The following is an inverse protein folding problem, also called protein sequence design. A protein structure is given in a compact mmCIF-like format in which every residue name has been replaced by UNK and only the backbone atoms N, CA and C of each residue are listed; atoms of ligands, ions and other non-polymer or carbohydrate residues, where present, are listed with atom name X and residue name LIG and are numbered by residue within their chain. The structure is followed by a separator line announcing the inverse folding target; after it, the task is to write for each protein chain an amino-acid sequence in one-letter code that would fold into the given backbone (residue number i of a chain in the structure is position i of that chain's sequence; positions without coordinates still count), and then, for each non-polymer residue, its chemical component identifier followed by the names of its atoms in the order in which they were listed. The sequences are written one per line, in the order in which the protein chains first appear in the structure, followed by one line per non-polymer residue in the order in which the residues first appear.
data_IF_053855036651
#
_entry.id   IF_053855036651
#
_cell.length_a   1.000
_cell.length_b   1.000
_cell.length_c   1.000
_cell.angle_alpha   90.00
_cell.angle_beta   90.00
_cell.angle_gamma   90.00
#
_symmetry.space_group_name_H-M   'P 1'
#
loop_
_entity.id
_entity.type
_entity.pdbx_description
1 polymer ?
#
# COMPACT_ATOMS: atom_id res chain seq x y z
N UNK A 1 18.55 -15.87 -11.02
CA UNK A 1 17.95 -15.10 -11.79
C UNK A 1 18.53 -14.19 -11.72
N UNK A 2 18.76 -13.32 -12.63
CA UNK A 2 19.72 -12.08 -12.73
C UNK A 2 18.88 -10.35 -12.16
N UNK A 3 19.29 -9.97 -11.37
CA UNK A 3 19.06 -8.89 -10.04
C UNK A 3 18.00 -7.82 -10.73
N UNK A 4 18.59 -7.44 -12.01
CA UNK A 4 17.63 -6.56 -12.48
C UNK A 4 16.03 -7.34 -13.03
N UNK A 5 15.99 -8.38 -13.14
CA UNK A 5 14.82 -9.26 -13.26
C UNK A 5 14.43 -9.47 -11.57
N UNK A 6 15.02 -9.87 -10.95
CA UNK A 6 14.44 -9.92 -9.50
C UNK A 6 13.53 -8.75 -9.19
N UNK A 7 14.64 -7.55 -9.54
CA UNK A 7 13.60 -6.43 -8.40
C UNK A 7 12.20 -5.75 -9.69
N UNK A 8 12.53 -6.19 -10.13
CA UNK A 8 11.32 -5.56 -11.61
C UNK A 8 10.18 -6.34 -11.27
N UNK A 9 10.31 -7.93 -11.09
CA UNK A 9 9.56 -9.23 -10.38
C UNK A 9 8.94 -8.47 -9.26
N UNK A 10 9.40 -8.30 -8.20
CA UNK A 10 8.95 -7.68 -6.71
C UNK A 10 8.30 -6.64 -7.02
N UNK A 11 8.58 -5.65 -7.71
CA UNK A 11 8.05 -4.66 -7.71
C UNK A 11 6.73 -4.96 -8.73
N UNK A 12 6.30 -5.64 -9.68
CA UNK A 12 5.72 -6.31 -10.26
C UNK A 12 4.50 -6.64 -9.10
N UNK A 13 4.81 -7.69 -8.41
CA UNK A 13 3.84 -8.26 -7.10
C UNK A 13 3.61 -7.28 -6.57
N UNK A 14 4.24 -6.79 -5.86
CA UNK A 14 3.42 -5.27 -5.06
C UNK A 14 2.53 -4.44 -5.59
N UNK A 15 2.77 -3.97 -6.70
CA UNK A 15 2.15 -3.14 -7.22
C UNK A 15 0.69 -4.26 -7.81
N UNK A 16 0.55 -5.49 -7.98
CA UNK A 16 -0.49 -6.38 -7.80
C UNK A 16 -1.12 -6.50 -6.84
N UNK A 17 -0.39 -6.70 -5.55
CA UNK A 17 -1.05 -6.33 -4.24
C UNK A 17 -2.09 -5.45 -3.99
N UNK A 18 -1.11 -4.08 -4.12
CA UNK A 18 -1.95 -3.01 -4.11
C UNK A 18 -3.32 -3.05 -4.84
N UNK A 19 -3.22 -2.98 -6.13
CA UNK A 19 -4.46 -2.95 -6.96
C UNK A 19 -5.49 -4.32 -6.64
N UNK A 20 -4.79 -4.84 -6.26
CA UNK A 20 -5.79 -6.52 -5.48
C UNK A 20 -6.93 -5.41 -4.16
N UNK A 21 -6.02 -4.98 -3.14
CA UNK A 21 -6.32 -4.34 -2.31
C UNK A 21 -7.32 -3.27 -2.37
N UNK A 22 -7.17 -2.16 -3.61
CA UNK A 22 -8.11 -0.99 -4.22
C UNK A 22 -9.35 -2.22 -5.00
N UNK A 23 -9.49 -3.26 -4.97
CA UNK A 23 -10.62 -3.88 -5.36
C UNK A 23 -11.45 -4.39 -4.57
N UNK A 24 -11.08 -4.70 -3.89
CA UNK A 24 -11.39 -5.20 -2.47
C UNK A 24 -11.68 -4.76 -1.93
N UNK A 25 -12.90 -3.42 -1.98
CA UNK A 25 -13.30 -2.49 -0.98
C UNK A 25 -14.08 -2.56 0.37
N UNK A 26 -14.60 -4.08 0.22
CA UNK A 26 -15.19 -4.59 1.28
C UNK A 26 -14.41 -5.62 2.04
N UNK A 27 -13.08 -6.02 2.13
CA UNK A 27 -12.71 -5.94 3.31
C UNK A 27 -11.82 -4.77 3.89
N UNK A 28 -11.96 -4.47 5.15
CA UNK A 28 -11.84 -3.32 6.22
C UNK A 28 -9.87 -4.10 6.67
N UNK A 29 -9.14 -2.77 7.09
CA UNK A 29 -8.15 -2.73 7.32
C UNK A 29 -8.28 -3.31 8.83
N UNK A 30 -9.00 -3.45 9.34
CA UNK A 30 -9.26 -3.77 10.51
C UNK A 30 -9.26 -5.32 10.48
N UNK A 31 -10.00 -6.09 9.62
CA UNK A 31 -10.34 -7.84 9.55
C UNK A 31 -8.52 -8.25 9.17
N UNK A 32 -7.73 -7.30 7.88
CA UNK A 32 -6.71 -7.83 7.52
C UNK A 32 -5.33 -7.80 8.80
N UNK A 33 -5.69 -6.61 9.68
CA UNK A 33 -4.78 -6.32 11.33
C UNK A 33 -4.91 -7.91 11.58
N UNK A 34 -6.13 -7.83 12.14
CA UNK A 34 -6.85 -8.80 13.01
C UNK A 34 -6.09 -10.41 12.54
N UNK A 35 -6.26 -10.70 11.13
CA UNK A 35 -5.80 -12.24 10.64
C UNK A 35 -4.06 -12.02 10.30
N UNK A 36 -3.69 -11.41 9.61
CA UNK A 36 -2.32 -11.36 9.07
C UNK A 36 -1.28 -10.38 9.97
N UNK A 37 -1.63 -9.51 10.90
CA UNK A 37 -0.95 -8.40 11.50
C UNK A 37 -0.83 -7.37 10.47
N UNK A 38 -1.20 -6.94 9.33
CA UNK A 38 -0.32 -5.85 8.65
C UNK A 38 -2.42 -5.45 7.71
N UNK A 39 -2.16 -4.14 7.02
CA UNK A 39 -3.35 -3.97 6.66
C UNK A 39 -2.84 -2.67 5.14
N UNK A 40 -3.35 -1.81 4.73
CA UNK A 40 -3.77 -0.93 3.77
C UNK A 40 -2.30 0.45 4.15
N UNK A 41 -2.94 0.16 5.72
CA UNK A 41 -2.02 1.79 6.15
C UNK A 41 -0.31 1.04 6.27
N UNK A 42 -0.35 0.22 6.54
CA UNK A 42 1.18 -0.69 6.92
C UNK A 42 2.01 -0.75 5.42
N UNK A 43 1.13 -0.78 4.11
CA UNK A 43 2.07 -0.90 3.14
C UNK A 43 2.30 0.72 3.41
N UNK A 44 1.04 1.36 3.05
CA UNK A 44 1.36 3.12 3.29
C UNK A 44 2.97 3.51 3.68
N UNK A 45 2.75 3.14 5.24
CA UNK A 45 3.98 3.29 6.21
C UNK A 45 5.47 2.53 5.73
N UNK A 46 5.63 1.76 5.42
CA UNK A 46 6.86 1.06 4.85
C UNK A 46 6.95 1.49 3.52
N UNK A 47 6.05 1.65 2.43
CA UNK A 47 6.30 2.57 1.12
C UNK A 47 7.10 4.39 1.48
N UNK A 48 6.88 4.79 2.51
CA UNK A 48 7.42 5.67 3.02
C UNK A 48 8.47 5.33 3.72
N UNK A 49 9.08 4.76 4.44
CA UNK A 49 10.10 4.24 5.43
C UNK A 49 10.70 3.62 4.24
N UNK A 50 10.74 2.99 3.02
CA UNK A 50 11.52 2.63 2.14
C UNK A 50 12.19 4.08 1.17
N UNK A 51 11.33 4.78 0.94
CA UNK A 51 11.44 6.43 0.46
C UNK A 51 12.50 7.14 1.24
N UNK A 52 12.23 7.32 2.07
CA UNK A 52 12.89 7.77 3.29
C UNK A 52 14.70 7.23 3.44
N UNK A 53 14.38 5.71 2.99
CA UNK A 53 16.05 5.11 2.97
C UNK A 53 16.88 5.30 2.04
N UNK A 54 15.82 5.99 0.50
CA UNK A 54 16.34 6.23 -0.50
C UNK A 54 16.88 7.83 -0.52
N UNK A 55 16.50 7.98 0.77
CA UNK A 55 16.61 9.72 0.37
C UNK A 55 15.61 10.88 -0.28
N UNK A 56 14.36 9.76 -0.52
CA UNK A 56 13.59 10.50 -1.24
C UNK A 56 11.81 10.96 -0.02
N UNK A 57 11.80 12.16 0.04
CA UNK A 57 10.83 13.00 0.67
C UNK A 57 9.73 12.67 0.26
N UNK A 58 8.83 11.87 0.95
CA UNK A 58 7.63 11.12 0.57
C UNK A 58 6.35 11.44 2.06
N UNK A 59 5.33 12.33 1.72
CA UNK A 59 4.75 12.56 2.38
C UNK A 59 3.87 10.93 3.28
N UNK A 60 3.13 10.86 4.50
CA UNK A 60 2.17 9.48 4.33
C UNK A 60 0.85 9.64 3.72
N UNK A 61 0.48 11.22 3.51
CA UNK A 61 -0.61 11.12 2.74
C UNK A 61 -0.17 10.72 1.42
N UNK A 62 0.45 11.04 0.74
CA UNK A 62 1.25 10.72 -0.47
C UNK A 62 1.33 9.27 -0.38
N UNK A 63 1.98 8.36 0.37
CA UNK A 63 2.15 7.45 0.36
C UNK A 63 1.24 6.26 0.27
N UNK A 64 -0.06 7.24 0.94
CA UNK A 64 -1.63 6.26 0.89
C UNK A 64 -2.50 6.68 -0.05
N UNK A 65 -2.36 7.71 -1.15
CA UNK A 65 -2.84 7.92 -2.12
C UNK A 65 -2.19 6.92 -3.10
N UNK A 66 -1.10 6.57 -3.31
CA UNK A 66 -0.19 4.94 -3.98
C UNK A 66 -1.16 4.13 -3.55
N UNK A 67 -1.17 3.70 -2.33
CA UNK A 67 -2.05 2.68 -1.77
C UNK A 67 -3.63 2.55 -2.13
N UNK A 68 -3.95 3.41 -1.84
CA UNK A 68 -5.92 3.69 -2.08
C UNK A 68 -6.21 4.27 -3.25
N UNK A 69 -5.69 4.58 -4.43
CA UNK A 69 -5.95 5.17 -5.23
C UNK A 69 -6.85 6.06 -5.21
N UNK A 70 -6.78 7.10 -4.41
CA UNK A 70 -7.60 8.11 -4.07
C UNK A 70 -7.10 8.55 -2.70
N UNK A 71 -7.41 9.73 -2.01
CA UNK A 71 -7.32 10.49 -1.04
C UNK A 71 -7.40 9.54 0.42
N UNK A 72 -7.12 9.29 1.32
CA UNK A 72 -7.20 8.45 2.27
C UNK A 72 -8.56 9.11 3.13
N UNK A 73 -8.73 10.20 2.56
CA UNK A 73 -10.43 11.36 3.07
C UNK A 73 -11.08 10.55 2.51
N UNK A 74 -11.15 10.88 1.57
CA UNK A 74 -12.44 10.17 0.29
C UNK A 74 -12.73 8.67 0.44
N UNK A 75 -11.30 7.77 0.33
CA UNK A 75 -11.83 6.43 0.66
C UNK A 75 -12.00 6.48 2.31
N UNK A 76 -12.16 6.91 3.22
CA UNK A 76 -12.70 6.88 4.32
C UNK A 76 -14.24 7.06 4.54
N UNK A 77 -14.57 8.07 3.86
CA UNK A 77 -16.16 8.50 3.53
C UNK A 77 -16.95 7.49 2.48
N UNK A 78 -15.94 6.67 1.55
CA UNK A 78 -17.14 6.36 0.62
C UNK A 78 -16.57 4.34 0.82
N UNK A 79 -15.88 3.82 2.05
CA UNK A 79 -15.38 2.62 1.93
C UNK A 79 -15.78 1.89 3.30
N UNK A 80 -15.14 2.88 4.23
CA UNK A 80 -14.86 2.67 5.87
C UNK A 80 -16.38 2.50 6.72
N UNK A 81 -16.19 1.68 7.35
CA UNK A 81 -17.59 1.18 8.09
C UNK A 81 -17.23 0.87 9.67
#
# INVERSE_FOLDING_TARGET
MDEDKKFLIEAAAFRRLIKHFQKRTDVQNIDVMNVAGFCRNCLSRWYREEAIALNEEVSLEQAREIVYDMSYKDWKEKFQK
#
